data_IF_453263836755
#
_entry.id   IF_453263836755
#
_cell.length_a   1.000
_cell.length_b   1.000
_cell.length_c   1.000
_cell.angle_alpha   90.00
_cell.angle_beta   90.00
_cell.angle_gamma   90.00
#
_symmetry.space_group_name_H-M   'P 1'
#
loop_
_entity.id
_entity.type
_entity.pdbx_description
1 polymer ?
#
# COMPACT_ATOMS: atom_id res chain seq x y z
N UNK A 1 -7.10 31.27 -5.82
CA UNK A 1 -7.14 29.91 -5.78
C UNK A 1 -7.98 29.68 -4.26
N UNK A 2 -8.78 28.49 -4.94
CA UNK A 2 -10.03 28.72 -3.42
C UNK A 2 -8.67 28.10 -2.41
N UNK A 3 -9.45 28.00 -1.33
CA UNK A 3 -8.59 27.74 -0.08
C UNK A 3 -9.66 26.85 0.40
N UNK A 4 -9.55 25.96 1.36
CA UNK A 4 -10.65 24.67 1.97
C UNK A 4 -10.26 25.13 3.45
N UNK A 5 -11.13 24.77 4.27
CA UNK A 5 -10.33 24.73 5.52
C UNK A 5 -11.25 23.46 6.24
N UNK A 6 -10.57 22.74 6.21
CA UNK A 6 -11.22 21.20 7.43
C UNK A 6 -10.76 21.17 9.02
N UNK A 7 -11.57 20.60 9.55
CA UNK A 7 -11.47 20.14 10.99
C UNK A 7 -11.12 18.87 10.83
N UNK A 8 -10.17 18.82 11.44
CA UNK A 8 -9.10 17.48 12.05
C UNK A 8 -9.20 17.21 13.21
N UNK A 9 -9.22 15.71 13.34
CA UNK A 9 -9.26 14.92 14.47
C UNK A 9 -8.47 14.10 14.67
N UNK A 10 -7.56 13.38 15.94
CA UNK A 10 -6.94 11.70 15.85
C UNK A 10 -7.93 11.19 15.60
N UNK A 11 -6.97 10.12 14.45
CA UNK A 11 -7.84 9.18 13.38
C UNK A 11 -8.31 9.26 12.52
N UNK A 12 -8.29 10.68 11.92
CA UNK A 12 -9.06 11.05 10.60
C UNK A 12 -8.33 10.57 9.01
N UNK A 13 -8.92 10.46 8.64
CA UNK A 13 -8.40 9.86 7.40
C UNK A 13 -8.54 10.93 6.08
N UNK A 14 -7.43 11.58 5.76
CA UNK A 14 -7.52 11.94 4.54
C UNK A 14 -7.45 11.43 3.09
N UNK A 15 -7.89 11.35 2.40
CA UNK A 15 -7.00 11.16 0.82
C UNK A 15 -6.77 12.51 0.04
N UNK A 16 -5.80 12.62 -0.37
CA UNK A 16 -4.84 13.78 -1.06
C UNK A 16 -4.18 12.75 -2.23
N UNK A 17 -5.13 13.49 -3.06
CA UNK A 17 -4.77 12.91 -4.53
C UNK A 17 -4.70 11.35 -4.49
N UNK A 18 -2.92 10.59 -4.76
CA UNK A 18 -3.38 9.06 -4.58
C UNK A 18 -2.75 8.83 -3.28
N UNK A 19 -2.65 9.58 -2.52
CA UNK A 19 -1.99 9.32 -1.01
C UNK A 19 -3.34 9.37 -0.14
N UNK A 20 -3.30 8.31 0.82
CA UNK A 20 -4.10 8.24 2.52
C UNK A 20 -2.96 8.68 3.33
N UNK A 21 -3.65 9.76 4.26
CA UNK A 21 -3.35 10.85 5.11
C UNK A 21 -3.93 10.58 6.45
N UNK A 22 -3.05 10.03 7.65
CA UNK A 22 -3.45 9.73 8.86
C UNK A 22 -3.57 10.92 9.46
N UNK A 23 -4.66 11.31 10.68
CA UNK A 23 -3.73 12.11 11.94
C UNK A 23 -3.70 11.55 13.01
N UNK A 24 -2.27 10.88 13.05
CA UNK A 24 -1.94 10.39 14.10
C UNK A 24 -1.72 10.69 15.85
N UNK A 25 -1.40 12.13 15.82
CA UNK A 25 -1.43 12.98 16.87
C UNK A 25 -1.54 14.14 16.66
N UNK A 26 -1.96 15.27 17.74
CA UNK A 26 -2.24 17.20 17.87
C UNK A 26 -1.81 16.88 19.40
N UNK A 27 -0.63 18.08 19.20
CA UNK A 27 0.16 18.36 20.54
C UNK A 27 0.15 19.95 20.60
N UNK A 28 -1.22 20.61 20.85
CA UNK A 28 -1.26 21.46 21.23
C UNK A 28 -1.05 22.29 19.33
N UNK A 29 -0.05 23.32 19.28
CA UNK A 29 -0.56 23.48 17.66
C UNK A 29 0.40 22.38 16.37
N UNK A 30 0.89 21.44 16.35
CA UNK A 30 1.84 20.46 15.98
C UNK A 30 0.80 19.24 15.84
N UNK A 31 0.65 18.92 14.27
CA UNK A 31 -0.35 17.90 13.52
C UNK A 31 0.85 16.87 13.11
N UNK A 32 0.54 15.58 13.54
CA UNK A 32 1.77 14.65 13.25
C UNK A 32 0.40 13.48 12.13
N UNK A 33 1.41 13.94 11.00
CA UNK A 33 0.23 12.74 10.50
C UNK A 33 1.27 11.20 9.81
N UNK A 34 0.61 10.31 9.55
CA UNK A 34 1.37 9.45 8.93
C UNK A 34 0.58 9.53 7.73
N UNK A 35 1.54 9.17 6.38
CA UNK A 35 1.37 8.89 5.05
C UNK A 35 1.58 7.82 4.69
N UNK A 36 0.33 7.15 4.21
CA UNK A 36 0.52 5.45 3.74
C UNK A 36 0.75 6.37 2.16
N UNK A 37 2.00 6.19 1.42
CA UNK A 37 2.23 6.63 0.09
C UNK A 37 1.92 4.68 -0.53
N UNK A 38 0.87 4.61 -1.50
CA UNK A 38 0.33 3.35 -2.20
C UNK A 38 1.29 3.51 -2.76
N UNK A 39 2.82 2.96 -2.96
CA UNK A 39 3.74 2.82 -3.76
C UNK A 39 4.09 1.54 -3.10
N UNK A 40 3.17 0.13 -3.83
CA UNK A 40 3.81 -1.18 -4.27
C UNK A 40 4.37 -1.14 -5.64
N UNK A 41 5.87 -0.36 -5.35
CA UNK A 41 6.62 -1.27 -6.31
C UNK A 41 6.49 -2.42 -6.52
N UNK A 42 5.83 -3.22 -7.83
CA UNK A 42 5.68 -4.48 -8.35
C UNK A 42 3.96 -5.24 -7.51
N UNK A 43 3.86 -5.44 -8.65
CA UNK A 43 2.99 -6.58 -8.29
C UNK A 43 3.16 -7.83 -7.26
N UNK A 44 2.88 -8.51 -6.39
CA UNK A 44 3.46 -9.46 -5.38
C UNK A 44 3.93 -10.47 -6.61
N UNK A 45 4.75 -10.61 -6.91
CA UNK A 45 5.95 -12.00 -7.58
C UNK A 45 4.63 -13.16 -6.58
N UNK A 46 3.69 -13.64 -7.84
CA UNK A 46 3.18 -14.88 -7.33
C UNK A 46 4.87 -15.98 -6.44
N UNK A 47 5.04 -16.06 -5.64
CA UNK A 47 6.40 -17.45 -5.49
C UNK A 47 5.18 -18.54 -5.93
N UNK A 48 5.81 -19.11 -6.79
CA UNK A 48 4.97 -20.27 -7.77
C UNK A 48 3.56 -20.16 -8.06
N UNK A 49 3.50 -19.78 -9.40
CA UNK A 49 2.77 -20.52 -10.13
C UNK A 49 3.66 -21.92 -10.40
N UNK A 50 3.04 -23.02 -10.31
CA UNK A 50 3.38 -24.00 -10.95
C UNK A 50 2.89 -23.77 -12.22
N UNK A 51 3.87 -23.93 -13.63
CA UNK A 51 3.26 -23.84 -14.54
C UNK A 51 3.09 -25.65 -15.11
N UNK A 52 1.72 -25.21 -15.52
CA UNK A 52 1.01 -26.66 -15.61
C UNK A 52 1.48 -26.78 -17.22
N UNK A 53 2.89 -27.67 -17.34
CA UNK A 53 3.60 -27.98 -18.28
C UNK A 53 5.17 -28.25 -18.53
N UNK A 54 5.61 -28.42 -16.95
CA UNK A 54 6.77 -29.37 -16.85
C UNK A 54 6.61 -30.69 -16.48
N UNK A 55 6.35 -31.32 -17.78
CA UNK A 55 6.23 -32.58 -17.49
C UNK A 55 7.95 -33.07 -17.97
N UNK A 56 8.31 -33.26 -16.13
CA UNK A 56 9.99 -33.58 -16.68
C UNK A 56 9.75 -35.67 -17.27
N UNK A 57 9.96 -35.20 -18.20
CA UNK A 57 10.39 -36.97 -18.49
C UNK A 57 11.28 -37.28 -17.84
N UNK A 58 11.12 -37.65 -16.91
CA UNK A 58 12.54 -38.98 -16.38
C UNK A 58 12.00 -40.12 -16.74
N UNK A 59 12.89 -40.64 -18.02
CA UNK A 59 13.18 -42.11 -18.50
C UNK A 59 14.29 -42.62 -17.73
N UNK A 60 13.24 -43.33 -16.94
CA UNK A 60 14.27 -44.85 -16.33
C UNK A 60 14.21 -45.37 -17.27
N UNK A 61 15.47 -45.88 -17.90
CA UNK A 61 16.23 -47.41 -18.87
C UNK A 61 15.58 -48.66 -17.74
N UNK A 62 14.73 -49.37 -18.36
CA UNK A 62 14.94 -50.68 -17.91
C UNK A 62 14.99 -51.52 -19.40
#
# INVERSE_FOLDING_TARGET
>A
MPNITVELAVGDVLLIGNRTVTVIDIEGSEVHFRVDDDHSPDPPIPASLPTPGARQLRLKAK
#
